data_IF_312256205772
#
_entry.id   IF_312256205772
#
_cell.length_a   1.000
_cell.length_b   1.000
_cell.length_c   1.000
_cell.angle_alpha   90.00
_cell.angle_beta   90.00
_cell.angle_gamma   90.00
#
_symmetry.space_group_name_H-M   'P 1'
#
loop_
_entity.id
_entity.type
_entity.pdbx_description
1 polymer ?
#
# COMPACT_ATOMS: atom_id res chain seq x y z
N UNK A 1 4.67 -16.11 13.37
CA UNK A 1 4.22 -14.59 13.81
C UNK A 1 4.35 -13.51 12.74
N UNK A 2 5.11 -13.91 11.40
CA UNK A 2 4.61 -12.90 10.09
C UNK A 2 3.24 -12.91 9.86
N UNK A 3 2.79 -14.26 9.24
CA UNK A 3 1.34 -14.25 8.61
C UNK A 3 0.66 -13.71 9.77
N UNK A 4 0.49 -13.10 10.75
CA UNK A 4 -0.53 -12.81 11.94
C UNK A 4 -0.89 -11.41 11.32
N UNK A 5 0.69 -10.77 11.13
CA UNK A 5 0.61 -9.11 11.21
C UNK A 5 -0.47 -8.96 10.18
N UNK A 6 -0.09 -9.42 9.05
CA UNK A 6 -1.15 -8.79 7.65
C UNK A 6 -2.73 -8.93 8.70
N UNK A 7 -3.38 -9.96 8.88
CA UNK A 7 -4.56 -10.43 9.44
C UNK A 7 -5.00 -9.41 10.37
N UNK A 8 -4.03 -9.05 11.22
CA UNK A 8 -4.05 -7.92 12.57
C UNK A 8 -4.34 -6.34 12.14
N UNK A 9 -3.63 -6.27 11.03
CA UNK A 9 -3.81 -4.71 10.22
C UNK A 9 -5.15 -4.27 9.05
N UNK A 10 -5.25 -5.89 8.83
CA UNK A 10 -6.11 -5.89 8.05
C UNK A 10 -7.91 -5.93 8.43
N UNK A 11 -7.48 -6.52 9.57
CA UNK A 11 -8.90 -6.99 10.09
C UNK A 11 -9.09 -5.08 11.36
N UNK A 12 -8.17 -4.51 11.72
CA UNK A 12 -8.30 -3.04 12.37
C UNK A 12 -8.64 -2.41 11.05
N UNK A 13 -8.08 -2.43 10.16
CA UNK A 13 -8.32 -1.58 8.96
C UNK A 13 -10.00 -1.26 8.36
N UNK A 14 -10.06 -2.82 8.26
CA UNK A 14 -11.78 -3.43 8.14
C UNK A 14 -12.62 -2.72 9.16
N UNK A 15 -12.45 -2.83 10.43
CA UNK A 15 -13.36 -2.59 11.60
C UNK A 15 -13.43 -1.06 11.43
N UNK A 16 -12.21 -0.16 11.02
CA UNK A 16 -11.99 1.24 10.87
C UNK A 16 -13.01 1.90 9.84
N UNK A 17 -13.10 0.79 8.38
CA UNK A 17 -13.85 1.14 7.56
C UNK A 17 -15.94 0.77 7.96
N UNK A 18 -15.65 -0.22 8.21
CA UNK A 18 -17.27 -0.39 8.86
C UNK A 18 -17.62 0.17 9.41
N UNK A 19 -16.93 0.46 11.06
CA UNK A 19 -17.79 1.08 12.14
C UNK A 19 -17.64 2.65 12.09
N UNK A 20 -16.34 3.11 11.85
CA UNK A 20 -15.92 4.30 11.83
C UNK A 20 -15.64 5.48 10.99
N UNK A 21 -16.20 5.27 9.66
CA UNK A 21 -16.54 5.94 8.36
C UNK A 21 -17.72 6.09 8.57
N UNK A 22 -18.05 7.38 8.00
CA UNK A 22 -19.44 8.20 7.66
C UNK A 22 -20.26 7.33 6.61
N UNK A 23 -21.61 6.76 6.56
CA UNK A 23 -22.54 6.44 6.26
C UNK A 23 -22.64 7.14 4.46
N UNK A 24 -22.53 8.10 4.78
CA UNK A 24 -22.04 9.00 3.39
C UNK A 24 -21.32 9.14 2.20
N UNK A 25 -19.92 8.28 2.61
CA UNK A 25 -18.90 8.13 2.14
C UNK A 25 -18.99 6.98 1.14
N UNK A 26 -19.49 7.23 -0.38
CA UNK A 26 -19.52 6.25 -1.46
C UNK A 26 -18.06 5.28 -1.29
N UNK A 27 -17.16 5.23 -1.12
CA UNK A 27 -16.13 4.46 -1.23
C UNK A 27 -15.71 3.25 -0.10
N UNK A 28 -16.80 3.54 0.98
CA UNK A 28 -16.87 2.79 2.53
C UNK A 28 -16.99 1.85 1.99
N UNK A 29 -17.83 1.36 1.66
CA UNK A 29 -18.61 -0.45 1.01
C UNK A 29 -17.52 -0.75 0.18
N UNK A 30 -16.93 -0.47 -0.69
CA UNK A 30 -15.89 -1.24 -1.58
C UNK A 30 -14.50 -0.99 -0.69
N UNK A 31 -14.24 -0.59 -0.32
CA UNK A 31 -12.95 -0.71 0.35
C UNK A 31 -12.97 -1.81 1.50
N UNK A 32 -14.22 -1.60 2.27
CA UNK A 32 -14.42 -2.45 3.62
C UNK A 32 -14.87 -4.21 2.62
N UNK A 33 -15.31 -4.44 1.92
CA UNK A 33 -15.37 -5.66 0.85
C UNK A 33 -14.45 -5.95 0.49
N UNK A 34 -12.90 -5.16 0.13
CA UNK A 34 -11.97 -5.11 -0.73
C UNK A 34 -11.09 -5.51 0.45
N UNK A 35 -11.02 -5.41 2.00
CA UNK A 35 -10.59 -5.85 3.19
C UNK A 35 -11.13 -7.30 3.36
N UNK A 36 -11.83 -7.42 3.32
CA UNK A 36 -12.80 -8.87 3.61
C UNK A 36 -12.58 -9.83 2.52
N UNK A 37 -12.51 -9.32 1.48
CA UNK A 37 -11.98 -10.46 0.40
C UNK A 37 -10.50 -10.41 0.31
N UNK A 38 -9.31 -9.80 0.60
CA UNK A 38 -7.99 -10.18 1.25
C UNK A 38 -8.14 -11.01 2.42
N UNK A 39 -8.83 -10.86 3.39
CA UNK A 39 -8.65 -11.74 4.75
C UNK A 39 -9.23 -13.13 4.06
N UNK A 40 -10.31 -13.63 3.82
CA UNK A 40 -10.68 -14.68 3.02
C UNK A 40 -9.51 -15.38 1.92
N UNK A 41 -8.76 -14.43 1.18
CA UNK A 41 -8.09 -15.07 0.02
C UNK A 41 -6.68 -15.17 0.76
N UNK A 42 -6.33 -14.66 2.02
CA UNK A 42 -5.21 -15.07 2.56
C UNK A 42 -4.72 -16.55 2.84
N UNK A 43 -5.33 -17.15 3.27
CA UNK A 43 -4.90 -18.56 3.87
C UNK A 43 -4.75 -19.10 2.47
N UNK A 44 -5.25 -18.53 0.93
CA UNK A 44 -5.34 -19.71 -0.04
C UNK A 44 -3.79 -19.62 -0.70
N UNK A 45 -3.25 -20.50 -1.44
CA UNK A 45 -2.19 -20.62 -2.30
C UNK A 45 -2.60 -21.62 -3.18
N UNK A 46 -1.97 -20.94 -4.47
CA UNK A 46 -1.77 -21.69 -5.36
C UNK A 46 -0.63 -22.11 -6.10
N UNK A 47 -0.32 -23.52 -6.29
CA UNK A 47 1.05 -24.06 -6.30
C UNK A 47 0.73 -24.87 -8.11
N UNK A 48 1.61 -24.35 -9.00
CA UNK A 48 1.42 -24.93 -10.69
C UNK A 48 3.20 -25.33 -10.50
N UNK A 49 3.69 -26.49 -10.86
CA UNK A 49 4.56 -26.59 -11.21
C UNK A 49 6.21 -25.68 -10.51
N UNK A 50 6.80 -24.80 -11.17
CA UNK A 50 7.60 -23.66 -10.12
C UNK A 50 6.66 -22.58 -9.78
N UNK A 51 5.40 -22.31 -9.95
CA UNK A 51 5.03 -21.00 -10.01
C UNK A 51 4.02 -21.47 -8.80
N UNK A 52 4.33 -20.58 -7.08
CA UNK A 52 3.69 -20.50 -6.62
C UNK A 52 2.66 -18.90 -6.25
N UNK A 53 1.71 -18.70 -6.27
CA UNK A 53 0.81 -17.55 -6.85
C UNK A 53 0.19 -17.85 -5.58
N UNK A 54 -0.31 -16.62 -4.46
CA UNK A 54 -1.33 -16.20 -3.70
C UNK A 54 -2.56 -15.22 -4.16
N UNK A 55 -3.81 -15.86 -4.32
CA UNK A 55 -4.54 -15.11 -4.90
C UNK A 55 -4.86 -13.86 -4.43
N UNK A 56 -4.09 -13.68 -2.94
CA UNK A 56 -4.65 -12.04 -2.51
C UNK A 56 -3.40 -11.21 -3.16
N UNK A 57 -2.68 -11.41 -4.26
CA UNK A 57 -1.24 -10.80 -5.08
C UNK A 57 -2.78 -10.26 -5.80
N UNK A 58 -2.93 -11.25 -6.85
CA UNK A 58 -4.02 -10.90 -7.91
C UNK A 58 -4.99 -10.18 -7.85
N UNK A 59 -5.71 -10.32 -6.56
CA UNK A 59 -6.62 -9.51 -6.45
C UNK A 59 -6.24 -8.32 -6.15
N UNK A 60 -5.25 -7.96 -5.24
CA UNK A 60 -4.45 -6.75 -4.69
C UNK A 60 -4.28 -5.89 -5.79
N UNK A 61 -3.59 -6.38 -6.86
CA UNK A 61 -3.33 -5.74 -8.09
C UNK A 61 -4.34 -5.69 -9.23
N UNK A 62 -5.35 -6.29 -9.48
CA UNK A 62 -6.59 -6.44 -9.95
C UNK A 62 -7.49 -4.77 -9.19
N UNK A 63 -7.25 -4.77 -8.03
CA UNK A 63 -8.12 -3.78 -7.29
C UNK A 63 -7.66 -2.63 -7.58
N UNK A 64 -6.02 -2.62 -7.53
CA UNK A 64 -5.53 -1.44 -7.72
C UNK A 64 -5.41 -0.31 -8.83
N UNK A 65 -5.37 -1.50 -10.27
CA UNK A 65 -6.03 -1.03 -11.57
C UNK A 65 -7.30 -0.49 -11.57
N UNK A 66 -8.06 -1.14 -10.85
CA UNK A 66 -9.44 -1.17 -11.23
C UNK A 66 -9.60 0.35 -10.43
N UNK A 67 -9.06 0.84 -9.18
CA UNK A 67 -9.04 1.99 -8.42
C UNK A 67 -8.31 2.78 -9.29
N UNK A 68 -7.37 2.95 -10.05
CA UNK A 68 -7.06 3.71 -11.20
C UNK A 68 -7.67 3.90 -12.27
N UNK A 69 -8.51 3.29 -12.66
CA UNK A 69 -9.32 3.65 -13.92
C UNK A 69 -10.39 4.48 -13.28
N UNK A 70 -10.78 4.91 -12.31
CA UNK A 70 -11.47 5.91 -11.45
C UNK A 70 -11.02 7.64 -11.27
N UNK A 71 -9.09 7.54 -12.06
CA UNK A 71 -8.73 8.82 -11.45
C UNK A 71 -9.03 9.55 -12.90
N UNK A 72 -8.57 11.18 -13.14
CA UNK A 72 -8.82 11.65 -14.03
C UNK A 72 -7.76 10.96 -15.26
N UNK A 73 -7.47 11.61 -16.77
CA UNK A 73 -6.65 10.85 -17.29
C UNK A 73 -5.48 11.18 -17.09
N UNK A 74 -4.83 12.46 -16.79
CA UNK A 74 -3.72 13.25 -16.10
C UNK A 74 -3.10 12.55 -15.23
N UNK A 75 -4.03 12.37 -14.20
CA UNK A 75 -3.69 11.48 -13.18
C UNK A 75 -3.00 10.16 -13.06
N UNK A 76 -4.13 9.67 -13.84
CA UNK A 76 -3.87 8.21 -14.59
C UNK A 76 -2.24 8.19 -14.92
N UNK A 77 -2.30 9.07 -15.52
CA UNK A 77 -1.03 8.69 -16.45
C UNK A 77 0.49 9.06 -15.52
N UNK A 78 0.19 10.04 -14.22
CA UNK A 78 0.98 10.24 -13.42
C UNK A 78 1.40 9.25 -12.31
N UNK A 79 0.10 8.34 -12.33
CA UNK A 79 0.52 7.77 -11.14
C UNK A 79 0.96 6.62 -11.97
N UNK A 80 0.96 5.95 -13.57
CA UNK A 80 1.09 5.05 -14.02
C UNK A 80 2.92 5.11 -13.95
N UNK A 81 3.29 6.38 -15.15
CA UNK A 81 4.68 6.54 -15.24
C UNK A 81 5.81 6.48 -13.49
N UNK A 82 4.86 7.26 -12.53
CA UNK A 82 5.69 6.76 -11.20
C UNK A 82 5.81 5.57 -10.20
N UNK A 83 4.25 4.85 -10.74
CA UNK A 83 4.65 3.28 -10.30
C UNK A 83 5.18 2.72 -10.90
N UNK A 84 5.43 2.94 -12.50
CA UNK A 84 6.74 1.81 -12.95
C UNK A 84 8.24 2.41 -12.65
N UNK A 85 8.60 3.72 -11.74
CA UNK A 85 9.98 3.96 -11.80
C UNK A 85 9.96 3.66 -9.98
N UNK A 86 8.91 3.72 -9.54
CA UNK A 86 8.82 3.04 -8.31
C UNK A 86 9.03 1.47 -7.91
N UNK A 87 8.43 0.72 -9.01
CA UNK A 87 8.75 -0.95 -9.04
C UNK A 87 9.98 -1.18 -9.28
N UNK A 88 11.07 -0.56 -9.71
CA UNK A 88 11.90 -0.79 -10.37
C UNK A 88 13.24 -0.40 -8.96
N UNK A 89 12.87 0.70 -8.55
CA UNK A 89 13.46 1.17 -7.22
C UNK A 89 12.57 0.29 -5.89
N UNK A 90 11.86 -0.40 -6.13
CA UNK A 90 11.38 -1.92 -4.94
C UNK A 90 12.19 -2.61 -5.74
N UNK A 91 12.28 -3.33 -6.72
CA UNK A 91 12.93 -4.00 -7.18
C UNK A 91 14.58 -4.19 -6.63
N UNK A 92 14.98 -2.58 -7.09
CA UNK A 92 16.27 -2.31 -7.09
C UNK A 92 16.91 -2.79 -5.20
N UNK A 93 16.00 -2.47 -4.22
CA UNK A 93 16.03 -2.34 -3.10
C UNK A 93 15.90 -3.81 -2.56
N UNK A 94 15.13 -5.19 -3.54
CA UNK A 94 15.19 -5.75 -2.85
C UNK A 94 16.21 -6.80 -3.49
N UNK A 95 17.19 -6.53 -4.57
CA UNK A 95 18.31 -7.13 -4.61
C UNK A 95 19.53 -7.10 -3.46
N UNK A 96 18.98 -5.45 -3.44
CA UNK A 96 20.10 -4.89 -1.91
C UNK A 96 19.87 -5.64 -1.25
N UNK A 97 18.82 -5.61 -0.24
CA UNK A 97 18.40 -7.12 0.48
C UNK A 97 19.84 -8.62 0.20
N UNK A 98 19.15 -8.70 -1.23
CA UNK A 98 20.36 -10.41 -1.31
C UNK A 98 21.63 -10.34 -1.50
N UNK A 99 22.38 -9.01 -1.72
CA UNK A 99 23.70 -8.50 -1.80
C UNK A 99 24.41 -7.89 -0.72
N UNK A 100 23.52 -6.99 -0.22
CA UNK A 100 24.37 -6.59 1.03
C UNK A 100 23.27 -6.26 2.19
N UNK A 101 22.82 -7.50 3.41
CA UNK A 101 22.11 -7.24 4.50
C UNK A 101 22.33 -6.56 4.88
N UNK A 102 23.78 -5.59 5.26
CA UNK A 102 24.37 -4.57 5.89
C UNK A 102 23.29 -2.96 6.32
N UNK A 103 22.54 -3.15 4.59
CA UNK A 103 21.98 -1.45 4.50
C UNK A 103 20.73 -2.01 5.26
N UNK A 104 20.19 -3.57 5.73
CA UNK A 104 18.79 -2.99 6.75
C UNK A 104 19.08 -3.68 8.14
N UNK A 105 20.38 -2.76 8.69
CA UNK A 105 20.31 -3.48 10.17
C UNK A 105 19.36 -2.57 11.00
N UNK A 106 18.53 -1.80 10.71
CA UNK A 106 17.21 -1.31 11.55
C UNK A 106 15.82 -2.03 11.42
N UNK A 107 16.33 -3.53 10.25
CA UNK A 107 15.49 -4.56 10.45
C UNK A 107 14.67 -4.15 8.79
N UNK A 108 15.08 -5.10 7.90
CA UNK A 108 14.25 -4.99 6.24
C UNK A 108 13.13 -4.09 6.16
N UNK A 109 12.23 -5.20 7.13
CA UNK A 109 10.69 -4.67 6.94
C UNK A 109 10.60 -2.63 6.90
N UNK A 110 11.19 -2.04 8.43
CA UNK A 110 10.93 -1.08 8.58
C UNK A 110 11.89 0.22 7.89
N UNK A 111 13.03 -0.22 7.22
CA UNK A 111 13.49 0.30 6.08
C UNK A 111 12.42 0.65 4.69
N UNK A 112 11.61 -0.48 4.52
CA UNK A 112 11.37 -0.11 3.01
C UNK A 112 9.70 0.28 3.63
N UNK A 113 9.20 0.03 5.05
CA UNK A 113 7.91 0.89 5.12
C UNK A 113 8.30 2.45 5.32
N UNK A 114 9.27 3.01 6.26
CA UNK A 114 9.66 4.52 5.96
C UNK A 114 10.28 4.67 4.69
N UNK A 115 11.06 4.26 4.11
CA UNK A 115 11.57 4.51 2.36
C UNK A 115 10.58 4.91 1.67
N UNK A 116 9.53 3.58 1.15
CA UNK A 116 8.49 4.28 0.46
C UNK A 116 7.41 4.80 0.47
N UNK A 117 7.10 4.59 2.40
CA UNK A 117 6.18 5.67 3.05
C UNK A 117 6.37 7.29 3.16
N UNK A 118 7.75 7.78 2.91
CA UNK A 118 8.13 9.27 2.24
C UNK A 118 8.68 9.12 1.29
N UNK A 119 8.48 8.37 0.03
CA UNK A 119 8.87 8.61 -1.18
C UNK A 119 7.22 8.91 -1.56
N UNK A 120 6.29 8.09 -1.10
CA UNK A 120 4.75 8.21 -1.31
C UNK A 120 4.22 9.59 -0.78
N UNK A 121 4.63 9.71 0.30
CA UNK A 121 3.94 11.38 0.60
C UNK A 121 4.48 12.19 0.49
N UNK A 122 6.07 12.09 -0.26
CA UNK A 122 6.27 13.48 -1.45
C UNK A 122 5.93 13.67 -2.37
N UNK A 123 5.41 12.76 -3.39
CA UNK A 123 5.31 12.69 -4.89
C UNK A 123 3.68 13.06 -5.18
N UNK A 124 2.78 12.12 -4.03
CA UNK A 124 1.84 12.21 -4.35
C UNK A 124 0.70 13.49 -3.06
N UNK A 125 -0.53 14.24 -3.56
CA UNK A 125 -0.73 15.37 -2.98
C UNK A 125 -2.07 14.12 -1.81
N UNK A 126 -2.74 13.13 -3.00
CA UNK A 126 -4.18 12.23 -2.31
C UNK A 126 -3.79 11.05 -2.00
N UNK A 127 -4.48 11.09 -0.52
CA UNK A 127 -4.16 9.64 0.01
C UNK A 127 -4.56 8.56 -0.77
N UNK A 128 -5.44 8.40 -2.01
CA UNK A 128 -5.73 7.78 -2.71
C UNK A 128 -5.01 7.52 -4.31
N UNK A 129 -4.39 8.48 -4.47
CA UNK A 129 -3.15 8.31 -5.07
C UNK A 129 -1.42 7.83 -5.10
N UNK A 130 -1.94 7.87 -3.73
CA UNK A 130 -0.36 7.49 -3.03
C UNK A 130 -1.15 6.07 -2.80
N UNK A 131 -2.54 5.30 -2.12
CA UNK A 131 -2.32 4.04 -2.17
C UNK A 131 -2.33 3.06 -3.35
N UNK A 132 -2.90 4.10 -4.57
CA UNK A 132 -3.12 2.85 -5.57
C UNK A 132 -1.60 2.97 -6.50
N UNK A 133 -0.44 4.04 -6.12
CA UNK A 133 0.71 4.31 -6.84
C UNK A 133 1.76 2.88 -6.24
N UNK A 134 1.36 2.91 -4.61
CA UNK A 134 1.73 2.02 -3.46
C UNK A 134 1.95 0.33 -3.66
N UNK A 135 0.62 0.52 -4.23
CA UNK A 135 0.03 -0.90 -4.32
C UNK A 135 0.36 -1.58 -5.87
N UNK A 136 0.21 -0.75 -7.00
CA UNK A 136 0.80 -1.35 -8.16
C UNK A 136 2.15 -1.13 -8.15
N UNK A 137 3.35 0.00 -7.45
CA UNK A 137 4.44 -0.40 -7.89
C UNK A 137 5.02 -1.54 -7.09
N UNK A 138 4.62 -1.61 -5.78
CA UNK A 138 5.08 -2.75 -5.17
C UNK A 138 4.62 -3.78 -5.60
N UNK A 139 3.50 -4.55 -6.03
CA UNK A 139 3.13 -5.81 -6.81
C UNK A 139 4.07 -5.55 -7.98
N UNK A 140 4.10 -4.75 -9.04
CA UNK A 140 4.94 -5.05 -9.97
C UNK A 140 6.56 -4.84 -9.90
N UNK A 141 7.08 -4.63 -8.98
CA UNK A 141 8.04 -4.59 -8.72
C UNK A 141 8.56 -6.05 -7.99
N UNK A 142 7.73 -6.57 -6.97
CA UNK A 142 7.77 -7.90 -6.54
C UNK A 142 8.09 -8.70 -8.13
N UNK A 143 6.90 -8.58 -8.86
CA UNK A 143 6.97 -9.13 -10.45
C UNK A 143 8.22 -8.89 -11.00
N UNK A 144 8.58 -8.17 -10.67
CA UNK A 144 10.49 -7.91 -11.36
C UNK A 144 11.11 -8.47 -11.08
N UNK A 145 11.15 -8.73 -9.53
CA UNK A 145 12.63 -9.31 -8.98
C UNK A 145 12.04 -10.74 -8.78
N UNK A 146 10.99 -11.32 -8.64
CA UNK A 146 10.44 -12.47 -8.74
C UNK A 146 11.62 -13.31 -10.51
N UNK A 147 11.21 -12.52 -11.37
CA UNK A 147 11.62 -12.72 -12.66
C UNK A 147 13.06 -13.32 -12.62
N UNK A 148 13.65 -11.89 -12.23
CA UNK A 148 15.21 -11.81 -12.14
C UNK A 148 15.68 -13.23 -11.39
N UNK A 149 15.35 -13.11 -10.46
CA UNK A 149 15.41 -14.22 -9.59
C UNK A 149 15.29 -15.59 -9.48
N UNK A 150 14.70 -16.34 -10.83
CA UNK A 150 13.84 -17.41 -10.82
C UNK A 150 15.42 -18.29 -11.31
N UNK A 151 16.53 -17.96 -12.38
CA UNK A 151 17.44 -18.61 -12.33
C UNK A 151 17.97 -19.42 -11.38
N UNK A 152 18.18 -18.23 -10.09
CA UNK A 152 18.28 -18.95 -9.16
C UNK A 152 17.74 -19.53 -7.74
N UNK A 153 16.22 -18.83 -8.29
CA UNK A 153 15.59 -19.78 -6.55
C UNK A 153 14.63 -20.85 -7.13
N UNK A 154 14.67 -21.17 -8.61
CA UNK A 154 14.16 -22.56 -9.02
C UNK A 154 12.87 -22.47 -8.93
N UNK A 155 12.16 -21.51 -8.46
CA UNK A 155 10.73 -21.26 -8.61
C UNK A 155 10.36 -19.79 -8.22
N UNK A 156 9.08 -19.38 -8.83
CA UNK A 156 8.65 -18.05 -8.44
C UNK A 156 7.55 -18.01 -7.41
N UNK A 157 7.54 -17.00 -6.47
CA UNK A 157 7.06 -16.96 -5.44
C UNK A 157 6.10 -15.40 -5.49
N UNK A 158 5.20 -15.69 -5.87
CA UNK A 158 3.95 -14.45 -6.05
C UNK A 158 3.28 -14.31 -4.84
N UNK A 159 3.16 -13.03 -3.62
CA UNK A 159 2.33 -12.53 -2.90
C UNK A 159 3.38 -13.29 -1.51
N UNK A 160 4.32 -13.24 -1.82
CA UNK A 160 5.56 -13.39 -0.19
C UNK A 160 4.52 -13.61 1.18
N UNK A 161 4.58 -13.73 2.17
CA UNK A 161 4.02 -13.34 3.38
C UNK A 161 4.79 -11.57 3.67
N UNK A 162 6.21 -11.85 3.40
CA UNK A 162 7.28 -10.19 3.84
C UNK A 162 5.72 -9.24 3.03
N UNK A 163 6.26 -9.12 1.52
CA UNK A 163 5.60 -8.61 0.70
C UNK A 163 4.28 -8.44 1.05
N UNK A 164 3.20 -8.94 1.61
CA UNK A 164 1.67 -8.89 2.53
C UNK A 164 1.98 -8.18 3.69
N UNK A 165 2.64 -8.25 4.36
CA UNK A 165 3.01 -7.41 5.24
C UNK A 165 3.50 -5.73 5.67
N UNK A 166 4.69 -6.02 4.65
CA UNK A 166 4.81 -5.14 3.86
C UNK A 166 3.98 -3.99 3.44
N UNK A 167 3.15 -3.76 2.23
CA UNK A 167 2.11 -3.17 1.88
C UNK A 167 0.72 -3.27 2.38
N UNK A 168 0.22 -3.99 3.61
CA UNK A 168 -0.44 -3.53 4.48
C UNK A 168 -0.22 -2.57 5.48
N UNK A 169 1.19 -2.84 6.08
CA UNK A 169 1.63 -1.40 7.03
C UNK A 169 1.73 -0.30 6.53
N UNK A 170 2.73 -0.13 4.99
CA UNK A 170 2.69 1.04 4.44
C UNK A 170 1.17 1.40 4.29
N UNK A 171 0.26 0.83 3.54
CA UNK A 171 -1.53 0.96 3.70
C UNK A 171 -2.07 1.89 4.75
N UNK A 172 -1.37 0.83 6.11
CA UNK A 172 -1.73 1.18 7.29
C UNK A 172 -1.10 2.85 7.56
N UNK A 173 -0.33 2.84 7.81
CA UNK A 173 0.78 3.82 7.85
C UNK A 173 -0.03 5.39 7.17
N UNK A 174 0.30 5.21 6.08
CA UNK A 174 -0.58 6.44 4.66
C UNK A 174 -2.28 6.44 5.26
N UNK A 175 -2.43 5.76 5.67
CA UNK A 175 -4.09 6.17 6.49
C UNK A 175 -4.06 6.75 7.90
N UNK A 176 -2.90 6.26 8.49
CA UNK A 176 -3.15 6.65 9.98
C UNK A 176 -2.54 7.92 9.69
N UNK A 177 -1.41 8.37 9.27
CA UNK A 177 -1.05 9.86 8.48
C UNK A 177 -1.81 11.03 8.33
N UNK A 178 -3.06 10.44 7.26
CA UNK A 178 -3.75 11.29 6.58
C UNK A 178 -5.17 11.47 8.14
N UNK A 179 -5.23 10.78 8.79
CA UNK A 179 -6.49 10.63 9.85
C UNK A 179 -5.59 11.68 11.04
N UNK A 180 -4.41 11.22 11.29
CA UNK A 180 -3.78 12.71 11.97
C UNK A 180 -3.61 13.95 11.54
N UNK A 181 -3.63 14.24 9.92
CA UNK A 181 -3.05 15.56 9.34
C UNK A 181 -4.95 16.30 9.66
N UNK A 182 -5.70 14.84 9.38
CA UNK A 182 -7.13 15.49 9.51
C UNK A 182 -7.45 15.80 11.13
N UNK A 183 -7.65 15.10 12.27
CA UNK A 183 -7.45 15.51 13.16
C UNK A 183 -6.67 16.91 13.55
N UNK A 184 -5.50 17.03 13.25
CA UNK A 184 -4.68 18.44 13.36
C UNK A 184 -5.64 19.72 12.62
N UNK A 185 -5.44 19.20 11.25
CA UNK A 185 -6.65 20.33 10.92
C UNK A 185 -7.95 21.03 11.62
N UNK A 186 -8.99 20.11 12.23
CA UNK A 186 -9.70 20.19 12.79
C UNK A 186 -9.75 20.71 14.31
N UNK A 187 -8.62 20.20 15.22
CA UNK A 187 -7.76 21.37 16.53
C UNK A 187 -7.60 22.74 15.72
N UNK A 188 -6.52 22.79 14.74
CA UNK A 188 -6.48 24.04 14.51
C UNK A 188 -7.20 25.01 13.98
N UNK A 189 -8.44 24.74 13.29
CA UNK A 189 -9.87 24.95 12.64
C UNK A 189 -10.76 25.34 13.86
N UNK A 190 -10.71 24.92 14.86
CA UNK A 190 -11.19 24.93 15.89
C UNK A 190 -10.74 26.49 16.77
N UNK A 191 -9.12 26.36 16.86
CA UNK A 191 -8.51 27.18 17.24
C UNK A 191 -8.55 28.47 16.69
N UNK A 192 -8.81 28.94 15.05
CA UNK A 192 -8.94 30.01 14.51
C UNK A 192 -10.21 30.63 14.43
N UNK A 193 -10.51 31.53 15.85
CA UNK A 193 -11.83 32.34 15.80
C UNK A 193 -12.28 33.27 14.91
N UNK A 194 -13.34 33.77 14.22
CA UNK A 194 -14.30 33.93 13.36
C UNK A 194 -14.05 35.30 14.13
N UNK A 195 -13.43 36.48 13.81
CA UNK A 195 -12.85 37.46 13.95
C UNK A 195 -11.88 38.64 13.50
N UNK A 196 -11.73 38.92 12.22
CA UNK A 196 -11.75 40.38 12.42
C UNK A 196 -11.91 40.88 11.16
N UNK A 197 -13.32 41.05 11.47
CA UNK A 197 -14.05 42.13 10.40
C UNK A 197 -13.31 43.34 10.86
N UNK A 198 -12.46 44.30 10.65
CA UNK A 198 -12.08 45.41 10.39
C UNK A 198 -12.72 46.34 9.23
N UNK A 199 -13.73 47.28 10.16
CA UNK A 199 -13.93 48.52 9.24
C UNK A 199 -13.18 49.05 9.54
N UNK A 200 -12.25 50.04 8.55
CA UNK A 200 -11.43 50.98 9.00
C UNK A 200 -10.83 51.53 7.18
#
# INVERSE_FOLDING_TARGET
>A
MGSVMFLIISWYLWMIQTFLVKKQNTHRFLSAWCLLMMIILFPMEFSVAHWTVKPVFVFLLAAAFFALCSLSLIRKWKVLLLSLSFSFLFAAFRFIEWYEPVVFLFGRFVTYVICFGFIFWLFFSSLRERIICAVIASCCGEIVCQIHLFPFSSAIYLGEIFFLNYIMTLVAVMYGIHLLYKMFSFVNGVVSPSGSNLPG
#
